data_IF_716606394655
#
_entry.id   IF_716606394655
#
_cell.length_a   1.000
_cell.length_b   1.000
_cell.length_c   1.000
_cell.angle_alpha   90.00
_cell.angle_beta   90.00
_cell.angle_gamma   90.00
#
_symmetry.space_group_name_H-M   'P 1'
#
loop_
_entity.id
_entity.type
_entity.pdbx_description
1 polymer ?
#
# COMPACT_ATOMS: atom_id res chain seq x y z
N UNK A 1 -20.02 14.70 45.64
CA UNK A 1 -20.57 13.24 44.09
C UNK A 1 -19.22 13.55 43.30
N UNK A 2 -18.13 13.20 42.73
CA UNK A 2 -16.97 13.61 42.22
C UNK A 2 -17.61 13.25 40.68
N UNK A 3 -17.82 13.68 39.62
CA UNK A 3 -18.02 13.86 38.41
C UNK A 3 -16.98 12.41 37.31
N UNK A 4 -16.84 11.49 36.68
CA UNK A 4 -15.62 10.42 36.56
C UNK A 4 -15.27 11.69 35.00
N UNK A 5 -14.53 12.34 35.56
CA UNK A 5 -13.42 13.28 33.69
C UNK A 5 -13.20 11.79 33.02
N UNK A 6 -13.73 11.86 31.89
CA UNK A 6 -13.17 11.32 30.72
C UNK A 6 -11.33 11.35 30.93
N UNK A 7 -11.09 10.25 31.26
CA UNK A 7 -9.85 10.32 31.16
C UNK A 7 -9.54 10.14 29.42
N UNK A 8 -8.82 11.19 28.93
CA UNK A 8 -8.27 11.71 27.64
C UNK A 8 -7.56 10.10 27.31
N UNK A 9 -8.05 8.88 27.10
CA UNK A 9 -7.81 7.42 26.66
C UNK A 9 -7.35 7.84 25.33
N UNK A 10 -6.06 8.13 25.50
CA UNK A 10 -4.69 8.15 24.44
C UNK A 10 -4.95 8.02 22.65
N UNK A 11 -5.29 9.27 22.44
CA UNK A 11 -5.55 10.18 21.26
C UNK A 11 -5.90 8.55 19.97
N UNK A 12 -6.35 7.77 20.40
CA UNK A 12 -6.45 6.54 19.32
C UNK A 12 -8.03 6.36 19.15
N UNK A 13 -8.59 6.25 18.41
CA UNK A 13 -9.39 6.35 17.32
C UNK A 13 -9.18 5.19 16.28
N UNK A 14 -10.88 4.02 16.22
CA UNK A 14 -10.53 3.21 15.18
C UNK A 14 -11.84 3.87 14.07
N UNK A 15 -10.85 3.95 12.95
CA UNK A 15 -11.16 4.41 12.06
C UNK A 15 -12.02 3.73 10.54
N UNK A 16 -12.43 3.66 9.84
CA UNK A 16 -12.98 2.90 8.74
C UNK A 16 -12.36 3.23 7.32
N UNK A 17 -11.47 2.79 6.79
CA UNK A 17 -10.80 3.46 5.59
C UNK A 17 -11.73 2.53 4.56
N UNK A 18 -11.81 3.00 2.98
CA UNK A 18 -11.92 2.62 2.10
C UNK A 18 -10.39 2.47 1.34
N UNK A 19 -9.77 1.75 0.86
CA UNK A 19 -8.74 1.35 0.21
C UNK A 19 -9.37 1.16 -1.30
N UNK A 20 -8.49 1.78 -1.85
CA UNK A 20 -8.57 2.01 -3.52
C UNK A 20 -7.51 1.75 -4.28
N UNK A 21 -7.09 0.70 -4.32
CA UNK A 21 -5.74 0.17 -5.45
C UNK A 21 -5.66 0.36 -7.10
N UNK A 22 -5.35 1.49 -7.50
CA UNK A 22 -5.34 1.76 -8.82
C UNK A 22 -3.88 0.62 -9.89
N UNK A 23 -4.17 0.37 -10.92
CA UNK A 23 -3.13 -0.94 -11.35
C UNK A 23 -3.82 -0.31 -12.79
N UNK A 24 -2.69 0.22 -13.52
CA UNK A 24 -2.88 0.52 -14.92
C UNK A 24 -1.97 -0.68 -15.66
N UNK A 25 -2.50 -1.39 -16.39
CA UNK A 25 -2.30 -2.52 -17.45
C UNK A 25 -2.14 -2.19 -18.71
N UNK A 26 -0.99 -2.61 -19.35
CA UNK A 26 -1.40 -2.60 -20.96
C UNK A 26 -1.63 -3.16 -21.91
N UNK A 27 -3.02 -3.38 -22.37
CA UNK A 27 -3.73 -4.60 -22.93
C UNK A 27 -3.50 -4.20 -24.57
N UNK A 28 -3.07 -5.42 -25.19
CA UNK A 28 -2.62 -4.98 -26.27
C UNK A 28 -3.59 -5.50 -26.89
N UNK A 29 -4.39 -4.38 -28.19
CA UNK A 29 -5.18 -4.34 -29.23
C UNK A 29 -4.73 -4.78 -30.57
N UNK A 30 -4.80 -5.90 -30.99
CA UNK A 30 -4.53 -6.17 -32.40
C UNK A 30 -3.00 -5.40 -32.38
N UNK A 31 -2.78 -5.60 -33.97
CA UNK A 31 -1.33 -5.27 -34.34
C UNK A 31 -1.15 -3.47 -34.03
N UNK A 32 -0.37 -4.13 -33.09
CA UNK A 32 0.54 -2.60 -32.57
C UNK A 32 0.47 -1.40 -31.94
N UNK A 33 -1.09 -1.52 -31.45
CA UNK A 33 -1.44 -0.30 -30.62
C UNK A 33 -1.87 -1.24 -29.29
N UNK A 34 -1.33 -0.40 -28.16
CA UNK A 34 -1.15 -0.50 -26.95
C UNK A 34 -2.78 0.04 -25.92
N UNK A 35 -3.74 -0.29 -25.26
CA UNK A 35 -4.17 0.75 -24.61
C UNK A 35 -3.98 0.23 -23.26
N UNK A 36 -3.56 1.84 -22.52
CA UNK A 36 -3.94 1.53 -21.24
C UNK A 36 -5.26 1.57 -20.88
N UNK A 37 -5.55 0.43 -19.67
CA UNK A 37 -6.36 -0.12 -19.20
C UNK A 37 -6.00 0.13 -17.61
N UNK A 38 -7.22 0.94 -16.95
CA UNK A 38 -7.33 1.60 -15.14
C UNK A 38 -8.41 0.27 -14.62
N UNK A 39 -7.67 -1.04 -13.70
CA UNK A 39 -8.39 -1.32 -13.04
C UNK A 39 -8.31 -1.16 -11.70
N UNK A 40 -9.33 -0.78 -10.79
CA UNK A 40 -9.22 -0.32 -9.24
C UNK A 40 -9.82 -1.51 -8.40
N UNK A 41 -9.33 -1.95 -8.13
CA UNK A 41 -9.70 -2.49 -6.33
C UNK A 41 -10.04 -1.78 -5.11
N UNK A 42 -10.52 -2.31 -4.69
CA UNK A 42 -11.25 -1.67 -3.46
C UNK A 42 -11.49 -3.20 -1.78
N UNK A 43 -11.04 -2.04 -1.44
CA UNK A 43 -10.85 -3.63 -0.20
C UNK A 43 -11.14 -2.49 1.19
N UNK A 44 -11.61 -3.03 2.43
CA UNK A 44 -12.10 -1.98 3.63
C UNK A 44 -11.03 -2.67 4.69
N UNK A 45 -10.87 -1.30 5.51
CA UNK A 45 -9.64 -1.68 6.44
C UNK A 45 -10.26 -0.64 8.03
N UNK A 46 -10.55 -1.88 9.02
CA UNK A 46 -10.25 -0.56 10.24
C UNK A 46 -9.14 -0.97 10.92
N UNK A 47 -9.19 0.30 11.35
CA UNK A 47 -7.45 0.90 11.63
C UNK A 47 -7.62 2.00 12.81
N UNK A 48 -7.09 1.72 13.99
CA UNK A 48 -6.74 3.01 15.21
C UNK A 48 -5.89 3.62 14.77
N UNK A 49 -6.47 4.85 14.40
CA UNK A 49 -5.87 6.16 13.94
C UNK A 49 -4.78 6.37 15.23
N UNK A 50 -3.47 7.23 15.23
CA UNK A 50 -3.30 8.00 16.14
C UNK A 50 -1.90 9.33 15.53
N UNK A 51 -2.00 10.26 15.82
CA UNK A 51 -0.67 10.87 15.62
C UNK A 51 0.61 10.32 15.89
N UNK A 52 1.38 9.78 15.36
CA UNK A 52 2.61 9.03 15.61
C UNK A 52 3.28 7.89 14.66
N UNK A 53 4.57 8.38 14.06
CA UNK A 53 4.91 7.99 13.20
C UNK A 53 4.76 6.73 13.17
N UNK A 54 5.31 5.67 14.14
CA UNK A 54 5.19 4.00 14.64
C UNK A 54 3.66 4.16 13.74
N UNK A 55 2.65 4.42 13.92
CA UNK A 55 0.95 4.56 13.64
C UNK A 55 1.20 4.54 12.18
N UNK A 56 1.89 5.29 11.26
CA UNK A 56 1.69 5.63 10.19
C UNK A 56 2.23 4.97 9.26
N UNK A 57 3.76 4.49 9.79
CA UNK A 57 4.45 2.88 9.56
C UNK A 57 3.29 1.79 9.17
N UNK A 58 2.38 1.51 11.00
CA UNK A 58 1.63 0.22 11.12
C UNK A 58 0.48 0.56 9.67
N UNK A 59 -0.39 1.42 9.61
CA UNK A 59 -0.89 1.44 8.58
C UNK A 59 -1.21 1.72 7.28
N UNK A 60 0.63 1.94 6.76
CA UNK A 60 1.29 1.68 5.59
C UNK A 60 1.32 0.12 5.37
N UNK A 61 1.95 -0.65 6.19
CA UNK A 61 1.83 -1.48 6.32
C UNK A 61 0.37 -2.87 6.24
N UNK A 62 -0.19 -2.16 6.67
CA UNK A 62 -1.68 -2.80 6.97
C UNK A 62 -2.28 -2.42 5.20
N UNK A 63 -2.34 -1.15 4.57
CA UNK A 63 -3.16 -1.14 3.41
C UNK A 63 -2.11 -1.77 2.30
N UNK A 64 -1.13 -2.47 2.70
CA UNK A 64 -0.90 -3.29 1.30
C UNK A 64 -0.70 -4.17 1.50
N UNK A 65 -0.61 -4.70 2.96
CA UNK A 65 -0.87 -6.75 3.05
C UNK A 65 -2.42 -6.65 2.74
N UNK A 66 -3.49 -6.01 2.92
CA UNK A 66 -4.92 -5.97 2.65
C UNK A 66 -4.92 -6.11 1.07
N UNK A 67 -4.09 -5.71 0.12
CA UNK A 67 -3.68 -5.81 -1.21
C UNK A 67 -2.71 -6.78 -1.63
N UNK A 68 -2.37 -7.54 -1.17
CA UNK A 68 -1.47 -8.71 -1.03
C UNK A 68 0.29 -8.17 -1.81
N UNK A 69 0.11 -7.40 -1.68
CA UNK A 69 1.07 -6.28 -2.10
C UNK A 69 2.65 -6.69 -0.70
N UNK A 70 2.74 -8.60 -0.57
CA UNK A 70 3.78 -8.25 0.04
C UNK A 70 5.07 -8.22 -0.61
N UNK A 71 6.50 -8.38 0.38
CA UNK A 71 7.88 -8.06 0.00
C UNK A 71 7.86 -6.78 -0.32
N UNK A 72 7.90 -5.59 0.32
CA UNK A 72 8.44 -4.44 0.38
C UNK A 72 8.72 -4.56 1.52
N UNK A 73 10.16 -4.44 2.37
CA UNK A 73 10.23 -3.90 3.49
C UNK A 73 9.76 -2.49 3.50
N UNK A 74 9.04 -2.00 4.14
CA UNK A 74 8.18 -0.52 4.74
C UNK A 74 9.11 -0.48 6.23
N UNK A 75 10.09 0.11 5.59
CA UNK A 75 11.05 1.15 6.48
C UNK A 75 10.99 2.78 6.07
N UNK A 76 10.88 2.78 7.14
CA UNK A 76 11.04 4.52 6.96
C UNK A 76 11.67 5.55 5.80
N UNK A 77 12.66 4.65 5.10
CA UNK A 77 13.21 4.90 3.93
C UNK A 77 12.42 5.14 2.95
N UNK A 78 11.32 4.49 3.05
CA UNK A 78 10.77 3.95 1.75
C UNK A 78 9.13 4.91 1.71
N UNK A 79 9.31 6.00 0.79
CA UNK A 79 7.95 6.89 0.43
C UNK A 79 6.85 5.65 -0.07
N UNK A 80 5.59 5.91 0.83
CA UNK A 80 4.80 5.21 -0.48
C UNK A 80 3.62 6.27 -0.20
N UNK A 81 3.54 7.20 -1.57
CA UNK A 81 2.50 8.25 -1.68
C UNK A 81 1.44 7.93 -1.58
N UNK A 82 -0.04 8.29 -0.99
CA UNK A 82 -1.01 7.51 -0.97
C UNK A 82 -1.97 9.05 -1.25
N UNK A 83 -3.16 9.40 -1.64
CA UNK A 83 -4.25 10.38 -1.22
C UNK A 83 -4.93 9.82 -0.75
N UNK A 84 -6.01 11.00 0.56
CA UNK A 84 -6.72 10.31 0.96
C UNK A 84 -8.52 11.68 0.71
N UNK A 85 -9.38 10.88 1.01
CA UNK A 85 -10.62 11.63 0.74
C UNK A 85 -11.33 11.14 1.99
N UNK A 86 -12.25 12.76 2.54
CA UNK A 86 -12.77 12.29 3.49
C UNK A 86 -14.15 12.46 2.93
N UNK A 87 -15.34 11.59 3.01
CA UNK A 87 -16.93 11.14 2.53
C UNK A 87 -17.24 12.66 1.85
N UNK A 88 -17.53 13.39 2.48
CA UNK A 88 -18.01 15.15 1.45
C UNK A 88 -17.02 15.76 0.18
N UNK A 89 -15.67 14.76 0.03
CA UNK A 89 -14.71 15.43 -1.15
C UNK A 89 -14.78 14.51 -2.07
N UNK A 90 -14.75 15.38 -3.37
CA UNK A 90 -14.56 14.82 -4.74
C UNK A 90 -13.40 13.98 -5.02
N UNK A 91 -12.83 13.54 -6.00
CA UNK A 91 -11.64 12.47 -6.35
C UNK A 91 -10.60 13.99 -6.53
N UNK A 92 -11.05 14.94 -7.01
CA UNK A 92 -9.92 16.78 -7.20
C UNK A 92 -9.74 16.91 -6.31
N UNK A 93 -10.22 16.81 -5.02
CA UNK A 93 -9.80 17.35 -3.52
C UNK A 93 -9.22 16.12 -2.87
N UNK A 94 -8.78 14.89 -3.67
CA UNK A 94 -7.87 14.19 -2.90
C UNK A 94 -6.95 14.96 -2.18
N UNK A 95 -6.15 14.54 -1.20
CA UNK A 95 -5.09 15.22 -0.32
C UNK A 95 -3.95 14.12 -0.02
N UNK A 96 -2.59 14.69 -0.99
CA UNK A 96 -1.53 14.05 -0.98
C UNK A 96 -1.20 13.37 0.68
N UNK A 97 -0.78 12.52 0.91
CA UNK A 97 0.39 12.42 1.83
C UNK A 97 1.40 11.42 1.55
N UNK A 98 2.38 11.89 1.64
CA UNK A 98 3.81 11.69 1.14
C UNK A 98 4.61 11.39 2.84
N UNK A 99 4.41 11.81 3.65
CA UNK A 99 4.91 11.37 4.81
C UNK A 99 4.25 11.39 6.03
N UNK A 100 4.98 11.24 7.32
CA UNK A 100 4.38 11.47 9.04
C UNK A 100 3.87 12.42 9.03
N UNK A 101 4.10 13.83 8.80
CA UNK A 101 3.71 15.00 8.99
C UNK A 101 2.56 15.07 8.41
N UNK A 102 2.08 14.99 6.97
CA UNK A 102 0.80 14.74 6.32
C UNK A 102 -0.24 13.62 7.11
N UNK A 103 0.34 12.59 7.24
CA UNK A 103 -0.10 11.33 8.31
C UNK A 103 -1.06 12.33 9.37
N UNK A 104 -0.47 12.69 9.67
CA UNK A 104 -1.09 13.24 11.34
C UNK A 104 -1.89 14.55 11.24
N UNK A 105 -1.87 15.82 9.98
CA UNK A 105 -2.45 16.15 9.77
C UNK A 105 -4.05 15.15 8.95
N UNK A 106 -3.90 14.21 8.48
CA UNK A 106 -4.71 13.57 8.07
C UNK A 106 -6.08 13.08 9.34
N UNK A 107 -5.13 12.57 10.55
CA UNK A 107 -5.52 11.83 11.13
C UNK A 107 -6.03 13.11 12.50
N UNK A 108 -5.44 14.24 12.43
CA UNK A 108 -6.52 15.51 13.23
C UNK A 108 -7.87 15.55 12.48
N UNK A 109 -7.84 15.72 11.24
CA UNK A 109 -8.76 16.15 10.40
C UNK A 109 -9.71 14.72 10.57
N UNK A 110 -9.58 13.44 10.31
CA UNK A 110 -10.38 12.45 11.12
C UNK A 110 -11.22 12.34 12.51
N UNK A 111 -10.19 12.88 13.55
CA UNK A 111 -10.48 13.27 14.86
C UNK A 111 -11.72 14.44 15.13
N UNK A 112 -11.75 15.23 14.17
CA UNK A 112 -11.91 17.16 14.22
C UNK A 112 -13.65 16.50 13.53
N UNK A 113 -13.36 15.98 12.26
CA UNK A 113 -14.71 15.66 11.21
C UNK A 113 -14.99 14.29 11.79
N UNK A 114 -15.01 13.65 12.61
CA UNK A 114 -15.18 12.32 12.52
C UNK A 114 -15.92 11.85 11.48
N UNK A 115 -15.32 11.30 10.39
CA UNK A 115 -15.77 10.92 9.16
C UNK A 115 -16.61 9.51 9.28
N UNK A 116 -17.41 9.29 8.32
CA UNK A 116 -17.65 7.46 8.79
C UNK A 116 -17.01 6.61 8.02
N UNK A 117 -16.35 7.27 7.02
CA UNK A 117 -15.31 6.42 6.01
C UNK A 117 -14.58 7.44 5.22
N UNK A 118 -13.49 7.10 5.71
CA UNK A 118 -12.52 7.37 4.78
C UNK A 118 -11.56 6.98 3.70
N UNK A 119 -11.72 7.53 2.32
CA UNK A 119 -11.17 6.89 1.36
C UNK A 119 -9.51 6.99 0.55
N UNK A 120 -9.10 6.03 0.96
CA UNK A 120 -7.98 6.01 0.65
C UNK A 120 -7.17 5.80 -1.04
N UNK A 121 -6.43 6.38 -1.70
CA UNK A 121 -6.31 5.93 -3.18
C UNK A 121 -5.23 6.05 -3.43
N UNK A 122 -4.44 4.56 -3.83
CA UNK A 122 -3.53 3.96 -3.62
C UNK A 122 -2.81 3.85 -5.15
N UNK A 123 -1.73 4.48 -5.87
CA UNK A 123 -1.92 4.13 -7.33
C UNK A 123 -0.26 3.50 -7.25
N UNK A 124 -0.26 1.90 -7.85
CA UNK A 124 0.75 1.26 -7.69
C UNK A 124 1.87 1.44 -8.80
N UNK A 125 1.80 2.31 -9.82
CA UNK A 125 2.34 2.97 -10.41
C UNK A 125 3.35 3.78 -10.09
N UNK A 126 2.75 4.79 -9.16
CA UNK A 126 3.45 5.79 -8.13
C UNK A 126 3.92 5.19 -7.23
N UNK A 127 3.64 4.01 -6.83
CA UNK A 127 4.92 3.44 -5.71
C UNK A 127 5.66 3.29 -6.35
N UNK A 128 5.91 2.29 -7.30
CA UNK A 128 7.12 1.58 -8.31
C UNK A 128 7.98 2.85 -8.53
N UNK A 129 7.47 3.46 -9.22
CA UNK A 129 7.95 4.92 -9.17
C UNK A 129 9.43 5.65 -8.19
N UNK A 130 8.51 5.54 -7.11
CA UNK A 130 8.51 6.07 -6.02
C UNK A 130 10.15 5.20 -5.33
N UNK A 131 9.62 3.97 -5.28
CA UNK A 131 10.88 3.04 -5.27
C UNK A 131 12.03 3.17 -6.02
N UNK A 132 12.29 3.24 -7.26
CA UNK A 132 12.84 3.81 -8.67
C UNK A 132 14.32 4.40 -8.35
N UNK A 133 13.11 5.40 -7.91
CA UNK A 133 14.06 7.09 -7.76
C UNK A 133 14.96 6.98 -6.58
N UNK A 134 15.12 6.11 -5.23
CA UNK A 134 15.75 6.25 -4.93
C UNK A 134 16.82 5.78 -4.97
N UNK A 135 16.65 4.57 -5.81
CA UNK A 135 18.10 3.72 -6.49
C UNK A 135 19.18 4.19 -7.37
N UNK A 136 18.44 5.12 -7.53
CA UNK A 136 19.33 6.17 -8.57
C UNK A 136 20.00 7.36 -8.16
N UNK A 137 19.95 7.43 -6.51
CA UNK A 137 20.41 8.35 -6.06
C UNK A 137 21.51 7.82 -5.55
N UNK A 138 21.94 6.85 -5.68
CA UNK A 138 23.32 6.33 -5.24
C UNK A 138 23.94 5.82 -6.11
N UNK A 139 24.84 6.92 -7.04
CA UNK A 139 26.18 6.38 -7.52
C UNK A 139 25.66 5.93 -9.27
N UNK A 140 26.49 6.81 -10.32
CA UNK A 140 26.85 6.12 -11.89
C UNK A 140 25.27 6.41 -12.42
N UNK A 141 25.79 6.47 -13.69
CA UNK A 141 25.60 6.35 -15.20
C UNK A 141 25.92 5.37 -15.39
N UNK A 142 25.85 4.15 -15.11
CA UNK A 142 25.90 2.81 -16.01
C UNK A 142 24.75 1.95 -16.40
N UNK A 143 24.65 1.29 -17.73
CA UNK A 143 23.72 0.69 -18.23
C UNK A 143 23.70 -0.89 -17.74
N UNK A 144 22.85 -1.02 -16.51
CA UNK A 144 22.17 -2.35 -16.39
C UNK A 144 20.55 -2.68 -16.16
N UNK A 145 19.95 -3.20 -17.13
CA UNK A 145 18.86 -4.14 -17.02
C UNK A 145 18.72 -4.82 -15.63
N UNK A 146 18.09 -4.23 -15.21
CA UNK A 146 17.26 -5.17 -13.47
C UNK A 146 16.79 -5.75 -14.38
N UNK A 147 17.36 -7.31 -14.41
CA UNK A 147 16.48 -8.55 -14.21
C UNK A 147 15.74 -8.60 -13.28
N UNK A 148 14.68 -8.55 -13.31
CA UNK A 148 13.68 -9.20 -12.22
C UNK A 148 13.92 -10.86 -12.17
N UNK A 149 14.45 -11.45 -11.27
CA UNK A 149 15.18 -12.65 -10.54
C UNK A 149 13.60 -13.13 -10.80
N UNK A 150 13.12 -13.75 -11.48
CA UNK A 150 12.10 -15.12 -12.18
C UNK A 150 12.93 -16.07 -11.51
N UNK A 151 12.46 -16.39 -9.82
CA UNK A 151 13.35 -17.92 -9.89
C UNK A 151 12.90 -19.03 -10.67
N UNK A 152 13.84 -19.35 -11.32
CA UNK A 152 13.63 -20.61 -12.14
C UNK A 152 13.44 -21.79 -11.14
N UNK A 153 12.46 -23.03 -11.60
CA UNK A 153 12.26 -24.21 -11.17
C UNK A 153 11.87 -24.66 -10.16
N UNK A 154 10.30 -24.74 -9.52
CA UNK A 154 10.08 -25.41 -7.97
C UNK A 154 9.63 -26.57 -9.28
N UNK A 155 10.01 -27.72 -9.69
CA UNK A 155 9.67 -29.03 -9.93
C UNK A 155 9.17 -29.46 -8.55
N UNK A 156 8.00 -29.87 -8.68
CA UNK A 156 7.52 -31.07 -7.54
C UNK A 156 8.10 -31.88 -6.99
N UNK A 157 8.72 -32.40 -5.82
CA UNK A 157 9.77 -33.54 -5.97
C UNK A 157 8.79 -34.73 -5.49
N UNK A 158 8.52 -35.78 -6.42
CA UNK A 158 7.89 -36.99 -6.60
C UNK A 158 8.49 -37.68 -5.98
N UNK A 159 8.09 -39.01 -4.10
CA UNK A 159 9.03 -39.58 -3.79
C UNK A 159 9.24 -40.86 -4.27
N UNK A 160 10.60 -41.17 -4.54
CA UNK A 160 10.59 -42.45 -5.04
C UNK A 160 10.28 -43.85 -4.92
N UNK A 161 9.41 -44.56 -5.20
CA UNK A 161 9.04 -45.91 -4.66
C UNK A 161 10.17 -46.70 -5.27
N UNK A 162 10.63 -48.31 -3.72
CA UNK A 162 11.78 -49.03 -4.58
C UNK A 162 11.17 -49.79 -5.41
N UNK A 163 11.39 -50.63 -6.73
CA UNK A 163 11.24 -51.59 -7.99
C UNK A 163 11.51 -53.02 -7.23
N UNK A 164 10.72 -53.87 -6.61
CA UNK A 164 10.83 -54.93 -6.24
C UNK A 164 10.54 -56.10 -7.89
N UNK A 165 11.44 -56.61 -8.27
CA UNK A 165 10.95 -57.87 -9.23
C UNK A 165 11.57 -57.68 -10.68
N UNK A 166 12.48 -58.56 -10.61
CA UNK A 166 12.82 -59.60 -12.13
C UNK A 166 12.71 -60.98 -11.20
N UNK A 167 12.00 -61.61 -12.28
CA UNK A 167 11.32 -63.13 -12.60
C UNK A 167 13.14 -63.98 -12.63
#
# INVERSE_FOLDING_TARGET
MASPTPSSENGKTDQSFSLSLTIYSHVKKGKGKTKEEKTTKMKELVFGVCTSTANYLSFLRNVLLKHNLRDSNISEACNYPFKYLLPKQRISDAIDVDDAADYNEMVKKIIEEKPSIVRVLVNKHKIEKALRAKHTRSGSDDLHEIIIVLSPDSKPKIPDQPTAGKF
#
